data_IF_423430327855
#
_entry.id   IF_423430327855
#
_cell.length_a   1.000
_cell.length_b   1.000
_cell.length_c   1.000
_cell.angle_alpha   90.00
_cell.angle_beta   90.00
_cell.angle_gamma   90.00
#
_symmetry.space_group_name_H-M   'P 1'
#
loop_
_entity.id
_entity.type
_entity.pdbx_description
1 polymer ?
#
# COMPACT_ATOMS: atom_id res chain seq x y z
N UNK A 1 -50.30 -3.95 45.21
CA UNK A 1 -50.57 -3.75 46.77
C UNK A 1 -51.04 -5.36 47.65
N UNK A 2 -50.87 -5.68 48.52
CA UNK A 2 -50.15 -4.96 50.02
C UNK A 2 -48.64 -5.66 50.30
N UNK A 3 -47.59 -5.45 50.54
CA UNK A 3 -46.95 -4.61 51.85
C UNK A 3 -46.71 -5.80 52.97
N UNK A 4 -45.42 -5.94 53.17
CA UNK A 4 -44.81 -5.77 54.33
C UNK A 4 -45.12 -6.66 55.63
N UNK A 5 -44.48 -7.58 55.78
CA UNK A 5 -43.60 -7.97 57.13
C UNK A 5 -42.37 -8.18 57.60
N UNK A 6 -41.52 -7.48 58.53
CA UNK A 6 -40.45 -7.42 58.91
C UNK A 6 -39.91 -8.27 59.81
N UNK A 7 -38.84 -9.04 58.96
CA UNK A 7 -37.66 -9.30 60.35
C UNK A 7 -37.99 -9.91 61.45
N UNK A 8 -37.29 -11.13 62.34
CA UNK A 8 -37.27 -11.29 63.08
C UNK A 8 -35.86 -12.45 62.71
N UNK A 9 -34.76 -12.18 63.96
CA UNK A 9 -33.52 -13.66 63.67
C UNK A 9 -33.28 -15.10 64.74
N UNK A 10 -32.47 -15.66 63.83
CA UNK A 10 -32.25 -16.91 64.06
C UNK A 10 -31.32 -17.17 62.79
N UNK A 11 -29.79 -17.87 63.84
CA UNK A 11 -29.04 -17.88 63.64
C UNK A 11 -28.50 -19.41 62.84
N UNK A 12 -27.51 -19.14 61.88
CA UNK A 12 -26.85 -20.67 61.24
C UNK A 12 -25.46 -20.37 60.49
N UNK A 13 -24.39 -20.60 61.42
CA UNK A 13 -23.59 -20.37 60.39
C UNK A 13 -23.38 -21.53 59.55
N UNK A 14 -23.39 -21.41 57.81
CA UNK A 14 -23.41 -22.01 57.07
C UNK A 14 -22.08 -21.55 56.37
N UNK A 15 -20.83 -22.38 56.86
CA UNK A 15 -19.62 -21.60 55.91
C UNK A 15 -19.72 -22.65 54.75
N UNK A 16 -19.43 -21.26 53.63
CA UNK A 16 -19.56 -21.48 52.19
C UNK A 16 -18.07 -21.12 52.04
N UNK A 17 -17.48 -22.22 51.70
CA UNK A 17 -15.93 -22.01 51.71
C UNK A 17 -15.89 -21.57 49.62
N UNK A 18 -15.80 -20.13 49.91
CA UNK A 18 -15.60 -19.78 48.40
C UNK A 18 -14.01 -20.38 48.46
N UNK A 19 -13.79 -21.57 47.36
CA UNK A 19 -12.96 -22.00 46.92
C UNK A 19 -12.02 -20.83 45.49
N UNK A 20 -11.27 -20.34 46.15
CA UNK A 20 -10.46 -19.31 45.64
C UNK A 20 -9.78 -19.93 44.01
N UNK A 21 -10.54 -20.52 42.75
CA UNK A 21 -10.02 -21.17 41.97
C UNK A 21 -8.49 -20.00 41.42
N UNK A 22 -7.72 -19.65 41.85
CA UNK A 22 -6.41 -19.52 41.52
C UNK A 22 -5.79 -19.76 40.63
N UNK A 23 -6.11 -20.11 39.23
CA UNK A 23 -6.12 -20.78 38.12
C UNK A 23 -5.30 -20.25 36.94
N UNK A 24 -4.19 -19.80 37.53
CA UNK A 24 -3.24 -19.58 36.27
C UNK A 24 -3.51 -18.81 34.91
N UNK A 25 -3.23 -17.57 34.99
CA UNK A 25 -3.16 -16.83 33.72
C UNK A 25 -1.67 -17.08 33.36
N UNK A 26 -0.69 -18.14 33.36
CA UNK A 26 0.51 -17.26 32.85
C UNK A 26 0.44 -17.66 31.11
N UNK A 27 -0.14 -16.36 30.79
CA UNK A 27 0.01 -15.87 29.28
C UNK A 27 0.89 -15.24 29.51
N UNK A 28 2.28 -15.06 29.28
CA UNK A 28 3.58 -14.58 29.83
C UNK A 28 3.48 -12.65 29.62
N UNK A 29 3.31 -12.12 30.33
CA UNK A 29 3.15 -10.57 30.39
C UNK A 29 4.61 -10.08 29.46
N UNK A 30 4.88 -10.20 28.41
CA UNK A 30 6.07 -9.50 28.17
C UNK A 30 5.76 -7.60 29.08
N UNK A 31 7.03 -7.62 29.42
CA UNK A 31 7.21 -6.35 29.70
C UNK A 31 7.30 -4.96 29.21
N UNK A 32 6.21 -3.99 29.25
CA UNK A 32 6.50 -2.78 28.56
C UNK A 32 7.52 -2.39 28.54
N UNK A 33 8.54 -2.35 29.26
CA UNK A 33 10.17 -1.78 29.12
C UNK A 33 10.40 -3.00 28.43
N UNK A 34 10.45 -4.11 28.44
CA UNK A 34 10.82 -5.35 27.02
C UNK A 34 10.52 -5.05 25.98
N UNK A 35 9.23 -4.43 25.38
CA UNK A 35 8.21 -4.07 24.18
C UNK A 35 9.05 -2.80 24.04
N UNK A 36 9.21 -1.30 24.82
CA UNK A 36 9.81 -0.71 24.49
C UNK A 36 11.10 -0.05 23.85
N UNK A 37 12.27 -1.17 24.63
CA UNK A 37 13.76 -1.93 24.59
C UNK A 37 13.46 -2.47 22.69
N UNK A 38 12.81 -2.83 22.51
CA UNK A 38 12.51 -3.48 20.96
C UNK A 38 12.50 -2.79 20.58
N UNK A 39 11.70 -1.81 20.13
CA UNK A 39 11.09 -0.97 19.38
C UNK A 39 11.94 0.04 19.16
N UNK A 40 12.79 0.37 19.99
CA UNK A 40 13.93 1.39 19.92
C UNK A 40 15.01 0.64 19.36
N UNK A 41 15.05 -0.86 19.90
CA UNK A 41 16.74 -1.17 18.75
C UNK A 41 15.90 -1.51 17.47
N UNK A 42 14.79 -1.89 17.36
CA UNK A 42 14.42 -1.85 15.91
C UNK A 42 14.62 -0.82 15.17
N UNK A 43 13.95 0.67 15.40
CA UNK A 43 14.13 2.12 14.99
C UNK A 43 15.70 2.27 15.28
N UNK A 44 17.06 1.59 15.35
CA UNK A 44 18.15 2.25 15.86
C UNK A 44 18.13 1.29 14.24
N UNK A 45 17.75 -0.04 13.87
CA UNK A 45 18.47 -0.57 12.92
C UNK A 45 17.47 -0.02 11.90
N UNK A 46 16.42 0.36 11.61
CA UNK A 46 15.36 1.12 10.41
C UNK A 46 16.55 2.40 10.02
N UNK A 47 16.80 2.86 10.95
CA UNK A 47 17.62 4.71 10.94
C UNK A 47 18.72 3.93 10.17
N UNK A 48 19.51 3.17 10.73
CA UNK A 48 20.93 2.37 10.13
C UNK A 48 20.50 1.96 8.59
N UNK A 49 19.34 1.11 7.98
CA UNK A 49 18.85 0.42 6.65
C UNK A 49 18.82 1.80 5.88
N UNK A 50 18.08 2.82 6.38
CA UNK A 50 17.41 4.31 5.51
C UNK A 50 18.88 5.06 5.58
N UNK A 51 20.15 4.84 6.31
CA UNK A 51 21.41 5.72 6.21
C UNK A 51 22.02 5.49 4.67
N UNK A 52 21.90 4.16 4.53
CA UNK A 52 22.58 3.48 3.48
C UNK A 52 22.04 3.43 2.37
N UNK A 53 20.38 3.24 2.20
CA UNK A 53 19.69 2.82 1.21
C UNK A 53 20.17 3.07 0.04
N UNK A 54 20.21 4.49 -0.18
CA UNK A 54 21.01 4.82 -1.40
C UNK A 54 22.75 3.96 -2.34
N UNK A 55 23.37 3.76 -1.31
CA UNK A 55 24.66 3.68 -1.29
C UNK A 55 24.94 1.41 -1.44
N UNK A 56 24.60 1.38 -0.71
CA UNK A 56 24.54 0.12 -0.11
C UNK A 56 23.14 -1.03 -0.11
N UNK A 57 22.42 -1.54 -0.76
CA UNK A 57 21.71 -1.69 -1.06
C UNK A 57 21.26 -3.14 -0.34
N UNK A 58 22.51 -4.02 0.00
CA UNK A 58 23.00 -4.97 0.64
C UNK A 58 23.06 -4.92 2.17
N UNK A 59 23.43 -3.52 2.71
CA UNK A 59 23.83 -3.51 4.03
C UNK A 59 22.36 -2.98 4.38
N UNK A 60 21.45 -2.06 3.78
CA UNK A 60 20.07 -1.68 4.09
C UNK A 60 19.21 -3.16 4.03
N UNK A 61 19.25 -3.96 3.12
CA UNK A 61 18.51 -4.64 3.58
C UNK A 61 18.84 -6.16 4.54
N UNK A 62 19.79 -5.93 4.94
CA UNK A 62 20.14 -6.38 6.56
C UNK A 62 20.13 -5.72 7.55
N UNK A 63 19.83 -4.36 7.55
CA UNK A 63 19.64 -3.41 8.72
C UNK A 63 17.98 -3.67 8.63
N UNK A 64 17.52 -3.55 7.54
CA UNK A 64 15.74 -3.89 7.81
C UNK A 64 15.39 -5.44 8.40
N UNK A 65 15.69 -6.04 8.06
CA UNK A 65 15.65 -7.74 8.46
C UNK A 65 15.99 -7.75 9.90
N UNK A 66 17.23 -7.35 10.85
CA UNK A 66 17.43 -6.71 11.83
C UNK A 66 16.44 -5.95 12.57
N UNK A 67 15.66 -5.02 12.11
CA UNK A 67 14.47 -3.97 12.65
C UNK A 67 13.25 -5.10 12.71
N UNK A 68 13.15 -5.76 11.78
CA UNK A 68 12.18 -6.59 11.78
C UNK A 68 12.08 -7.64 12.73
N UNK A 69 13.28 -8.20 13.13
CA UNK A 69 13.94 -9.19 13.91
C UNK A 69 13.50 -8.25 15.20
N UNK A 70 14.13 -7.52 15.38
CA UNK A 70 13.67 -6.71 16.82
C UNK A 70 12.26 -6.21 17.17
N UNK A 71 11.71 -6.03 16.12
CA UNK A 71 10.09 -6.02 16.53
C UNK A 71 9.15 -5.71 15.11
N UNK A 72 8.81 -7.23 14.94
CA UNK A 72 8.24 -7.64 14.00
C UNK A 72 7.03 -6.81 13.71
N UNK A 73 6.48 -5.61 14.34
CA UNK A 73 5.36 -4.56 13.97
C UNK A 73 5.67 -3.34 13.60
N UNK A 74 6.97 -3.00 12.96
CA UNK A 74 7.61 -2.33 12.77
C UNK A 74 7.57 -2.27 11.46
N UNK A 75 6.23 -1.63 11.08
CA UNK A 75 5.58 -1.56 9.55
C UNK A 75 6.60 -0.56 8.48
N UNK A 76 7.37 0.30 9.06
CA UNK A 76 7.79 0.99 8.11
C UNK A 76 9.42 0.24 7.36
N UNK A 77 9.91 -0.86 8.32
CA UNK A 77 10.98 -1.42 8.10
C UNK A 77 10.68 -2.86 7.09
N UNK A 78 8.78 -3.22 7.09
CA UNK A 78 8.29 -4.27 6.00
C UNK A 78 8.08 -3.26 5.13
N UNK A 79 7.58 -2.20 4.83
CA UNK A 79 7.73 -1.33 3.87
C UNK A 79 9.07 -1.35 3.23
N UNK A 80 10.08 -0.85 3.56
CA UNK A 80 11.29 -0.81 3.17
C UNK A 80 11.68 -1.62 2.35
N UNK A 81 11.88 -2.80 3.35
CA UNK A 81 12.40 -4.27 2.73
C UNK A 81 11.46 -5.00 1.99
N UNK A 82 10.06 -4.49 1.36
CA UNK A 82 9.52 -4.68 0.53
C UNK A 82 9.57 -3.67 -0.70
N UNK A 83 9.99 -2.87 -0.57
CA UNK A 83 11.11 -2.09 -1.26
C UNK A 83 12.14 -2.43 -2.09
N UNK A 84 12.89 -3.05 -0.96
CA UNK A 84 14.45 -3.64 -1.94
C UNK A 84 13.95 -4.93 -2.31
N UNK A 85 12.86 -5.79 -1.89
CA UNK A 85 12.65 -7.16 -2.79
C UNK A 85 11.75 -6.63 -3.95
N UNK A 86 11.58 -5.63 -4.40
CA UNK A 86 10.71 -5.07 -5.35
C UNK A 86 11.95 -4.73 -6.65
N UNK A 87 12.90 -4.21 -5.75
CA UNK A 87 13.79 -3.53 -6.98
C UNK A 87 14.62 -4.84 -7.16
N UNK A 88 14.94 -5.53 -6.39
CA UNK A 88 15.31 -7.16 -6.88
C UNK A 88 14.79 -8.13 -7.38
N UNK A 89 13.00 -7.82 -8.24
CA UNK A 89 12.39 -8.76 -8.76
C UNK A 89 12.28 -9.99 -8.04
N UNK A 90 12.22 -9.48 -7.08
CA UNK A 90 11.77 -10.85 -6.19
C UNK A 90 10.51 -10.77 -5.59
N UNK A 91 9.37 -10.81 -6.20
CA UNK A 91 7.95 -10.08 -6.21
C UNK A 91 7.08 -11.04 -5.09
N UNK A 92 7.88 -12.44 -5.01
CA UNK A 92 6.59 -12.95 -3.94
C UNK A 92 7.02 -12.65 -2.56
N UNK A 93 8.66 -12.03 -1.98
CA UNK A 93 9.06 -11.57 -0.89
C UNK A 93 8.28 -10.08 -0.86
N UNK A 94 8.55 -9.37 -1.98
CA UNK A 94 8.03 -8.02 -1.89
C UNK A 94 6.35 -7.93 -1.84
N UNK A 95 5.33 -8.95 -2.17
CA UNK A 95 4.14 -8.74 -1.96
C UNK A 95 3.81 -9.61 -0.13
N UNK A 96 4.70 -10.18 0.35
CA UNK A 96 4.63 -10.84 1.91
C UNK A 96 4.99 -9.77 2.63
N UNK A 97 6.19 -9.01 2.18
CA UNK A 97 6.63 -7.73 3.36
C UNK A 97 5.76 -6.42 3.20
N UNK A 98 4.81 -6.31 1.68
CA UNK A 98 4.03 -5.15 2.06
C UNK A 98 2.73 -5.34 2.24
N UNK A 99 2.29 -7.02 2.20
CA UNK A 99 1.10 -7.12 2.59
C UNK A 99 1.15 -7.14 4.19
N UNK A 100 2.18 -7.42 4.91
CA UNK A 100 2.88 -7.42 6.36
C UNK A 100 2.36 -6.01 6.64
N UNK A 101 3.12 -5.12 6.03
CA UNK A 101 2.94 -3.87 5.97
C UNK A 101 1.40 -3.22 6.20
N UNK A 102 0.87 -3.44 4.96
CA UNK A 102 -0.90 -2.96 5.28
C UNK A 102 -1.69 -3.55 5.60
N UNK A 103 -1.17 -4.86 6.80
CA UNK A 103 -2.25 -5.48 7.42
C UNK A 103 -1.58 -4.35 9.46
N UNK A 104 -0.36 -4.44 9.16
CA UNK A 104 -0.27 -3.02 10.57
C UNK A 104 -0.66 -1.83 10.27
N UNK A 105 -0.88 -1.34 9.17
CA UNK A 105 -1.57 0.21 8.87
C UNK A 105 -1.87 -0.11 7.85
N UNK A 106 -3.07 -0.20 7.28
CA UNK A 106 -4.36 -0.27 6.68
C UNK A 106 -4.00 0.96 6.30
N UNK A 107 -3.81 2.02 6.63
CA UNK A 107 -3.85 3.43 5.68
C UNK A 107 -2.14 3.78 4.82
N UNK A 108 -1.60 2.68 5.15
CA UNK A 108 0.03 3.18 4.43
C UNK A 108 -0.30 3.05 2.62
N UNK A 109 -1.00 4.34 2.51
CA UNK A 109 -1.00 4.41 0.96
C UNK A 109 0.19 4.16 -0.43
N UNK A 110 1.40 3.66 0.09
CA UNK A 110 2.10 3.80 -0.48
C UNK A 110 2.58 2.34 0.12
N UNK A 111 2.60 1.71 0.73
CA UNK A 111 2.45 0.20 0.98
C UNK A 111 1.18 -0.52 -0.10
N UNK A 112 0.00 0.19 -0.34
CA UNK A 112 -0.86 -0.26 -1.01
C UNK A 112 -0.36 -0.01 -2.41
N UNK A 113 -0.07 0.93 -2.60
CA UNK A 113 0.57 1.15 -4.18
C UNK A 113 1.70 0.26 -4.80
N UNK A 114 2.72 0.03 -3.74
CA UNK A 114 3.95 -1.23 -3.85
C UNK A 114 3.13 -2.26 -4.30
N UNK A 115 1.80 -2.77 -3.13
CA UNK A 115 1.68 -4.32 -3.33
C UNK A 115 1.07 -4.37 -4.73
N UNK A 116 0.24 -3.52 -4.40
CA UNK A 116 -0.94 -3.38 -6.20
C UNK A 116 0.29 -3.65 -7.48
N UNK A 117 0.80 -2.50 -7.81
CA UNK A 117 2.17 -3.16 -8.75
C UNK A 117 2.99 -4.32 -8.52
N UNK A 118 3.58 -4.37 -7.39
CA UNK A 118 4.08 -5.91 -7.09
C UNK A 118 3.18 -7.19 -8.05
N UNK A 119 1.78 -6.79 -7.65
CA UNK A 119 0.84 -8.22 -7.77
C UNK A 119 0.59 -8.13 -9.48
N UNK A 120 0.73 -6.79 -10.29
CA UNK A 120 0.93 -6.91 -11.18
C UNK A 120 1.93 -7.67 -12.07
N UNK A 121 3.19 -7.11 -11.95
CA UNK A 121 4.39 -7.55 -11.94
C UNK A 121 4.01 -9.37 -11.64
N UNK A 122 3.54 -9.70 -10.67
CA UNK A 122 3.26 -11.31 -10.44
C UNK A 122 1.92 -11.97 -11.07
N UNK A 123 1.52 -10.76 -12.53
CA UNK A 123 -0.10 -10.99 -13.12
C UNK A 123 -1.19 -11.49 -12.56
N UNK A 124 -1.11 -11.13 -11.30
CA UNK A 124 -2.50 -11.44 -10.08
C UNK A 124 -3.30 -10.02 -10.40
N UNK A 125 -3.69 -9.64 -11.52
CA UNK A 125 -4.37 -8.44 -11.69
C UNK A 125 -5.93 -8.37 -11.23
N UNK A 126 -6.45 -9.50 -11.02
CA UNK A 126 -7.50 -8.82 -10.11
C UNK A 126 -7.33 -8.44 -8.35
N UNK A 127 -6.29 -9.00 -7.60
CA UNK A 127 -6.00 -8.70 -6.33
C UNK A 127 -5.45 -7.19 -6.52
N UNK A 128 -4.25 -7.25 -7.56
CA UNK A 128 -3.90 -5.49 -7.66
C UNK A 128 -4.92 -4.73 -8.01
N UNK A 129 -6.35 -4.71 -8.37
CA UNK A 129 -6.99 -3.58 -8.84
C UNK A 129 -8.04 -3.80 -7.56
N UNK A 130 -8.19 -4.41 -7.22
CA UNK A 130 -8.46 -4.31 -5.10
C UNK A 130 -7.62 -3.42 -4.35
N UNK A 131 -6.45 -4.21 -4.26
CA UNK A 131 -5.62 -3.15 -3.96
C UNK A 131 -5.38 -1.84 -4.24
N UNK A 132 -4.94 -1.33 -5.12
CA UNK A 132 -5.43 0.02 -5.73
C UNK A 132 -6.48 0.69 -5.88
N UNK A 133 -7.67 0.14 -5.94
CA UNK A 133 -8.48 0.36 -5.70
C UNK A 133 -8.84 1.27 -3.96
N UNK A 134 -8.43 0.77 -3.04
CA UNK A 134 -8.23 0.89 -1.68
C UNK A 134 -7.21 1.97 -1.89
N UNK A 135 -6.08 2.16 -2.15
CA UNK A 135 -4.85 3.29 -2.43
C UNK A 135 -5.19 4.38 -2.51
N UNK A 136 -5.81 4.60 -3.85
CA UNK A 136 -7.01 5.96 -4.38
C UNK A 136 -7.56 6.30 -3.86
N UNK A 137 -8.60 5.60 -2.63
CA UNK A 137 -9.31 6.17 -1.58
C UNK A 137 -9.04 6.68 -0.49
N UNK A 138 -7.27 6.58 -0.04
CA UNK A 138 -7.08 7.40 0.84
C UNK A 138 -7.02 8.40 1.16
N UNK A 139 -6.94 9.23 1.90
CA UNK A 139 -7.06 10.98 2.16
C UNK A 139 -6.03 11.51 2.02
N UNK A 140 -4.78 10.57 3.12
CA UNK A 140 -3.57 11.07 2.82
C UNK A 140 -2.53 9.96 2.20
N UNK A 141 -1.99 10.35 1.22
CA UNK A 141 -1.24 9.81 0.34
C UNK A 141 0.08 10.50 -0.25
N UNK A 142 0.74 10.28 -0.24
CA UNK A 142 1.83 10.93 -0.74
C UNK A 142 2.16 10.94 -2.03
N UNK A 143 1.90 10.11 -2.66
CA UNK A 143 2.06 9.73 -4.33
C UNK A 143 0.33 9.34 -5.32
N UNK A 144 -0.67 9.84 -4.69
CA UNK A 144 -1.99 9.44 -5.77
C UNK A 144 -2.02 9.02 -6.39
N UNK A 145 -1.16 9.98 -7.48
CA UNK A 145 -1.65 9.16 -8.92
C UNK A 145 -0.71 8.35 -9.20
N UNK A 146 0.31 8.05 -8.88
CA UNK A 146 0.74 6.95 -8.93
C UNK A 146 0.44 5.56 -8.91
N UNK A 147 -0.74 5.49 -7.90
CA UNK A 147 -1.51 4.51 -7.59
C UNK A 147 -2.92 4.40 -8.63
N UNK A 148 -3.35 5.89 -8.96
CA UNK A 148 -4.05 6.18 -10.11
C UNK A 148 -3.60 5.59 -11.26
N UNK A 149 -2.23 5.68 -11.34
CA UNK A 149 -1.39 5.19 -12.98
C UNK A 149 -1.04 3.83 -12.94
N UNK A 150 -1.25 3.16 -11.87
CA UNK A 150 -1.19 1.65 -11.63
C UNK A 150 -2.61 1.09 -11.25
N UNK A 151 -3.43 1.51 -11.13
CA UNK A 151 -4.79 1.01 -11.28
C UNK A 151 -5.07 1.35 -12.77
N UNK A 152 -4.68 2.12 -13.64
CA UNK A 152 -5.50 2.07 -14.83
C UNK A 152 -4.52 1.33 -15.99
N UNK A 153 -3.24 0.78 -15.58
CA UNK A 153 -2.35 0.00 -16.32
C UNK A 153 -3.24 -1.61 -16.11
N UNK A 154 -3.53 -1.63 -14.74
CA UNK A 154 -4.14 -3.04 -14.37
C UNK A 154 -5.20 -3.29 -14.99
N UNK A 155 -6.01 -2.36 -14.61
CA UNK A 155 -7.30 -2.29 -15.71
C UNK A 155 -7.48 -2.58 -17.09
N UNK A 156 -6.34 -1.50 -17.72
CA UNK A 156 -6.14 -1.79 -19.43
C UNK A 156 -5.54 -3.29 -20.13
N UNK A 157 -4.69 -4.02 -18.92
CA UNK A 157 -4.48 -5.36 -18.78
C UNK A 157 -5.34 -6.05 -18.09
N UNK A 158 -6.67 -6.39 -17.71
CA UNK A 158 -7.70 -7.06 -17.40
C UNK A 158 -8.77 -6.45 -18.65
N UNK A 159 -8.40 -5.25 -19.52
CA UNK A 159 -9.19 -5.40 -20.56
C UNK A 159 -10.25 -3.87 -19.84
N UNK A 160 -10.59 -3.53 -19.19
CA UNK A 160 -11.33 -2.84 -19.01
C UNK A 160 -10.68 -1.57 -19.37
N UNK A 161 -10.93 -0.81 -20.39
CA UNK A 161 -10.27 -0.34 -21.22
C UNK A 161 -10.81 1.52 -20.65
N UNK A 162 -12.78 1.00 -20.38
CA UNK A 162 -13.05 2.76 -20.25
C UNK A 162 -12.83 2.70 -18.73
N UNK A 163 -12.77 1.68 -17.70
CA UNK A 163 -11.98 1.70 -16.54
C UNK A 163 -10.83 2.73 -16.42
N UNK A 164 -9.91 2.14 -16.92
CA UNK A 164 -8.54 2.88 -17.52
C UNK A 164 -8.66 4.21 -17.97
N UNK A 165 -9.41 4.33 -18.79
CA UNK A 165 -9.68 5.29 -19.55
C UNK A 165 -9.85 6.66 -18.02
N UNK A 166 -11.19 6.56 -17.32
CA UNK A 166 -11.30 7.23 -16.38
C UNK A 166 -10.50 7.20 -14.84
N UNK A 167 -9.85 6.47 -15.12
CA UNK A 167 -8.94 5.96 -13.61
C UNK A 167 -7.33 7.56 -14.02
N UNK A 168 -7.10 6.85 -15.63
CA UNK A 168 -6.15 7.86 -16.17
C UNK A 168 -6.48 9.44 -15.72
N UNK A 169 -7.66 9.59 -16.45
CA UNK A 169 -8.22 10.87 -15.93
C UNK A 169 -8.22 11.71 -14.28
N UNK A 170 -8.52 10.73 -13.88
CA UNK A 170 -8.41 11.30 -11.99
C UNK A 170 -6.99 11.87 -11.94
N UNK A 171 -6.20 10.72 -12.31
CA UNK A 171 -4.44 11.02 -12.21
C UNK A 171 -4.22 12.36 -12.39
N UNK A 172 -4.58 12.76 -14.06
CA UNK A 172 -4.72 14.03 -14.28
C UNK A 172 -5.37 15.11 -13.41
N UNK A 173 -5.92 15.33 -12.60
CA UNK A 173 -6.42 15.74 -11.73
C UNK A 173 -5.42 16.65 -10.24
N UNK A 174 -4.78 15.42 -9.96
CA UNK A 174 -3.54 15.36 -8.72
C UNK A 174 -2.71 16.46 -9.06
N UNK A 175 -2.67 17.44 -8.14
CA UNK A 175 -1.62 18.43 -8.40
C UNK A 175 -1.08 18.58 -6.83
N UNK A 176 0.34 19.06 -6.92
CA UNK A 176 1.03 19.01 -7.95
C UNK A 176 1.37 16.93 -8.37
N UNK A 177 1.86 16.57 -9.55
CA UNK A 177 1.71 15.45 -10.08
C UNK A 177 3.21 14.90 -9.53
N UNK A 178 3.06 13.69 -9.14
CA UNK A 178 4.25 12.87 -9.38
C UNK A 178 5.18 12.03 -9.99
N UNK A 179 3.90 11.58 -11.35
CA UNK A 179 3.85 10.90 -12.26
C UNK A 179 3.55 12.28 -13.37
N UNK A 180 4.88 12.25 -14.58
CA UNK A 180 4.60 13.12 -15.97
C UNK A 180 3.55 13.19 -16.36
N UNK A 181 2.61 13.92 -16.13
CA UNK A 181 1.45 14.07 -17.18
C UNK A 181 1.77 13.76 -18.36
N UNK A 182 2.55 14.31 -19.07
CA UNK A 182 2.69 13.66 -20.40
C UNK A 182 3.01 11.91 -20.94
N UNK A 183 3.27 11.68 -19.59
CA UNK A 183 3.01 9.91 -20.28
C UNK A 183 1.60 9.70 -19.62
N UNK A 184 1.04 10.01 -18.19
CA UNK A 184 -0.59 9.67 -18.54
C UNK A 184 -1.46 9.99 -19.89
N UNK A 185 -0.97 11.09 -20.34
CA UNK A 185 -1.61 11.59 -21.62
C UNK A 185 -1.50 10.25 -22.53
N UNK A 186 0.05 10.02 -22.51
CA UNK A 186 0.40 8.66 -23.35
C UNK A 186 -0.08 7.81 -23.64
N UNK A 187 -0.83 7.01 -22.39
CA UNK A 187 -1.39 6.43 -21.99
C UNK A 187 -2.73 6.33 -22.26
N UNK A 188 -3.63 7.39 -21.94
CA UNK A 188 -4.57 7.93 -22.86
C UNK A 188 -4.87 8.00 -24.69
N UNK A 189 -4.06 8.06 -25.06
CA UNK A 189 -3.76 8.60 -26.40
C UNK A 189 -3.79 6.84 -27.32
N UNK A 190 -3.07 6.14 -26.59
CA UNK A 190 -3.20 4.49 -26.99
C UNK A 190 -3.99 3.81 -26.41
N UNK A 191 -5.14 3.97 -25.63
CA UNK A 191 -6.19 3.72 -25.21
C UNK A 191 -7.62 4.09 -26.21
N UNK A 192 -7.69 5.27 -26.24
CA UNK A 192 -8.61 6.11 -27.46
C UNK A 192 -8.16 5.47 -28.57
N UNK A 193 -6.85 5.57 -29.12
CA UNK A 193 -6.68 4.57 -30.63
C UNK A 193 -7.08 3.26 -30.52
N UNK A 194 -6.61 2.30 -29.31
CA UNK A 194 -6.92 1.23 -29.08
C UNK A 194 -9.03 0.60 -29.63
N UNK A 195 -9.49 1.95 -29.34
CA UNK A 195 -11.09 2.05 -29.42
C UNK A 195 -11.53 2.57 -30.75
N UNK A 196 -10.55 3.31 -31.60
CA UNK A 196 -10.82 3.73 -32.51
C UNK A 196 -11.23 5.22 -32.51
N UNK A 197 -11.02 5.92 -31.46
CA UNK A 197 -11.17 7.11 -30.89
C UNK A 197 -10.23 7.84 -31.50
N UNK A 198 -10.17 8.09 -33.10
CA UNK A 198 -8.84 8.57 -33.33
C UNK A 198 -8.39 9.95 -33.14
N UNK A 199 -9.52 10.86 -32.69
CA UNK A 199 -9.50 12.42 -32.79
C UNK A 199 -9.62 12.46 -31.37
N UNK A 200 -10.00 11.65 -30.12
CA UNK A 200 -9.71 11.69 -28.71
C UNK A 200 -8.15 11.64 -28.82
N UNK A 201 -7.64 10.26 -29.46
CA UNK A 201 -6.17 9.98 -29.40
C UNK A 201 -4.94 10.96 -30.34
N UNK A 202 -5.73 11.39 -30.94
CA UNK A 202 -4.90 12.95 -31.70
C UNK A 202 -4.63 14.14 -30.46
N UNK A 203 -5.97 14.29 -30.05
CA UNK A 203 -5.44 15.34 -28.56
C UNK A 203 -4.72 15.11 -27.56
N UNK A 204 -5.29 13.39 -27.04
CA UNK A 204 -3.85 13.08 -26.03
C UNK A 204 -2.53 13.41 -26.84
N UNK A 205 -2.19 12.68 -27.75
CA UNK A 205 -1.39 12.55 -28.18
C UNK A 205 -0.43 13.85 -28.14
N UNK A 206 -1.31 15.11 -28.86
CA UNK A 206 -0.60 16.85 -28.65
C UNK A 206 -0.81 17.26 -27.59
N UNK A 207 -1.30 16.43 -26.47
CA UNK A 207 -0.68 17.25 -24.81
C UNK A 207 0.77 16.36 -24.73
N UNK A 208 0.84 15.12 -24.75
CA UNK A 208 2.09 14.59 -25.00
C UNK A 208 3.46 15.20 -25.62
N UNK A 209 3.26 15.72 -26.67
CA UNK A 209 4.17 16.57 -27.44
C UNK A 209 4.18 18.10 -26.66
N UNK A 210 3.30 18.63 -26.19
CA UNK A 210 3.15 19.83 -25.72
C UNK A 210 3.87 20.21 -24.38
N UNK A 211 4.12 18.64 -23.50
CA UNK A 211 4.26 18.60 -22.13
C UNK A 211 6.29 18.06 -22.01
N UNK A 212 6.41 17.19 -23.57
CA UNK A 212 7.66 16.53 -23.29
C UNK A 212 8.04 16.89 -25.42
N UNK A 213 8.34 18.36 -25.79
CA UNK A 213 8.56 18.26 -27.41
C UNK A 213 9.54 17.72 -27.66
N UNK A 214 10.72 17.59 -26.92
CA UNK A 214 12.05 16.65 -27.26
C UNK A 214 12.53 15.73 -26.88
N UNK A 215 11.16 14.93 -25.68
CA UNK A 215 11.73 13.99 -24.92
C UNK A 215 10.94 12.65 -25.81
N UNK A 216 11.25 11.73 -25.30
CA UNK A 216 10.75 9.95 -25.34
C UNK A 216 9.54 9.98 -25.55
N UNK A 217 8.24 10.85 -24.63
CA UNK A 217 7.05 10.00 -24.80
C UNK A 217 6.52 11.28 -25.77
N UNK A 218 7.23 12.12 -26.33
CA UNK A 218 6.87 13.08 -27.70
C UNK A 218 7.22 12.52 -28.83
N UNK A 219 8.47 11.81 -28.91
CA UNK A 219 8.68 10.99 -30.16
C UNK A 219 7.94 10.06 -30.18
N UNK A 220 7.43 9.40 -29.24
CA UNK A 220 6.40 8.39 -29.03
C UNK A 220 5.27 8.49 -29.47
N UNK A 221 4.14 9.49 -29.11
CA UNK A 221 3.48 10.42 -29.38
C UNK A 221 3.18 10.76 -31.05
N UNK A 222 4.66 11.26 -31.67
CA UNK A 222 4.53 11.79 -32.93
C UNK A 222 4.58 10.05 -33.96
N UNK A 223 4.98 9.39 -33.38
CA UNK A 223 4.82 7.95 -33.61
C UNK A 223 3.83 7.80 -34.34
N UNK A 224 2.71 7.64 -33.07
CA UNK A 224 1.72 7.03 -32.94
C UNK A 224 0.29 7.47 -33.64
N UNK A 225 0.69 9.06 -33.96
CA UNK A 225 -0.16 10.05 -34.47
C UNK A 225 -0.09 9.83 -35.86
N UNK A 226 1.05 9.06 -36.59
CA UNK A 226 1.30 8.52 -38.10
C UNK A 226 0.09 7.34 -38.54
N UNK A 227 -0.12 6.37 -37.36
CA UNK A 227 -0.86 5.27 -37.35
C UNK A 227 -2.14 5.48 -37.24
N UNK A 228 -2.70 7.24 -37.26
CA UNK A 228 -4.14 7.23 -37.24
C UNK A 228 -4.94 7.27 -38.37
N UNK A 229 -6.15 7.20 -38.17
CA UNK A 229 -6.88 7.17 -39.85
C UNK A 229 -7.55 8.70 -40.10
#
# INVERSE_FOLDING_TARGET
MAECGRLGPGGGWSRILVAFVTGSFLAGCVSVETIKKREKESEGYYQQGLSVLDNDQQRAFVSFQKAIQANPNNYDAHYLLGHVYFLRKEYTDAEREFRTCVNLDPNNGEALNYRGRTLIFMSRLPEAIEVLRKAVTLPLYATPDKAYVNLGWALHQQGDIPGAIRVYQEALKIDPPNVPRALVYLELGRLHMQQGEDGKAREAFAQVKALDPQGTAGAEAAKMMKQLR
#
